data_IF_177914052964
#
_entry.id   IF_177914052964
#
_cell.length_a   1.000
_cell.length_b   1.000
_cell.length_c   1.000
_cell.angle_alpha   90.00
_cell.angle_beta   90.00
_cell.angle_gamma   90.00
#
_symmetry.space_group_name_H-M   'P 1'
#
loop_
_entity.id
_entity.type
_entity.pdbx_description
1 polymer ?
#
# COMPACT_ATOMS: atom_id res chain seq x y z
N UNK A 1 8.27 -10.53 -4.64
CA UNK A 1 6.96 -9.12 -4.23
C UNK A 1 7.66 -8.61 -5.70
N UNK A 2 6.50 -7.70 -6.29
CA UNK A 2 6.60 -6.68 -7.20
C UNK A 2 7.14 -5.53 -6.06
N UNK A 3 8.24 -4.58 -6.75
CA UNK A 3 8.37 -3.03 -6.19
C UNK A 3 6.94 -1.76 -7.79
N UNK A 4 7.15 -1.01 -6.75
CA UNK A 4 6.21 0.39 -7.22
C UNK A 4 6.83 0.36 -8.69
N UNK A 5 8.06 0.70 -9.11
CA UNK A 5 8.74 0.70 -10.24
C UNK A 5 8.09 -0.53 -11.32
N UNK A 6 8.06 -1.31 -10.99
CA UNK A 6 8.03 -2.96 -11.77
C UNK A 6 6.54 -2.92 -11.99
N UNK A 7 5.49 -2.78 -10.94
CA UNK A 7 4.12 -2.30 -10.99
C UNK A 7 3.93 -1.36 -11.70
N UNK A 8 4.70 -0.02 -11.69
CA UNK A 8 3.99 0.81 -12.77
C UNK A 8 4.60 0.30 -14.49
N UNK A 9 5.53 -0.29 -14.63
CA UNK A 9 6.04 -0.97 -16.08
C UNK A 9 5.16 -1.91 -16.58
N UNK A 10 4.83 -3.00 -15.46
CA UNK A 10 3.82 -3.91 -16.05
C UNK A 10 2.12 -3.77 -16.60
N UNK A 11 1.93 -2.27 -15.79
CA UNK A 11 0.53 -1.47 -16.14
C UNK A 11 1.14 -0.40 -17.53
N UNK A 12 2.07 -0.14 -18.04
CA UNK A 12 2.55 0.76 -18.99
C UNK A 12 2.07 2.27 -18.72
N UNK A 13 2.56 2.79 -17.53
CA UNK A 13 2.03 3.78 -16.73
C UNK A 13 3.33 4.32 -16.89
N UNK A 14 3.25 5.57 -16.79
CA UNK A 14 4.60 6.65 -16.88
C UNK A 14 4.21 7.03 -15.76
N UNK A 15 5.27 7.84 -14.52
CA UNK A 15 5.35 8.74 -13.02
C UNK A 15 4.67 9.63 -13.17
N UNK A 16 4.26 10.25 -14.41
CA UNK A 16 3.53 11.49 -14.66
C UNK A 16 2.06 11.43 -14.05
N UNK A 17 2.02 9.64 -15.06
CA UNK A 17 0.16 9.17 -15.41
C UNK A 17 0.29 8.43 -13.43
N UNK A 18 0.85 7.98 -13.25
CA UNK A 18 0.72 7.43 -11.86
C UNK A 18 0.31 8.59 -10.88
N UNK A 19 1.14 9.52 -10.52
CA UNK A 19 1.27 10.59 -9.68
C UNK A 19 -0.11 11.19 -10.14
N UNK A 20 -0.43 11.12 -11.34
CA UNK A 20 -2.30 12.09 -11.63
C UNK A 20 -3.26 10.49 -10.90
N UNK A 21 -3.05 9.79 -11.10
CA UNK A 21 -4.06 8.24 -10.50
C UNK A 21 -4.08 8.73 -9.00
N UNK A 22 -2.69 9.01 -8.40
CA UNK A 22 -3.21 8.87 -7.09
C UNK A 22 -3.33 10.27 -6.21
N UNK A 23 -3.60 11.41 -7.33
CA UNK A 23 -3.55 12.66 -6.73
C UNK A 23 -2.04 13.14 -6.05
N UNK A 24 -1.25 13.09 -6.52
CA UNK A 24 -0.23 13.35 -5.92
C UNK A 24 0.54 15.04 -6.82
N UNK A 25 1.28 15.71 -5.92
CA UNK A 25 1.46 17.38 -6.61
C UNK A 25 2.38 17.05 -6.98
N UNK A 26 3.23 16.06 -7.51
CA UNK A 26 4.55 16.03 -8.36
C UNK A 26 5.16 14.58 -9.01
N UNK A 27 5.06 14.36 -10.03
CA UNK A 27 5.87 12.94 -10.65
C UNK A 27 7.65 12.52 -9.42
N UNK A 28 7.73 14.26 -9.39
CA UNK A 28 8.47 14.18 -8.08
C UNK A 28 8.59 13.62 -7.16
N UNK A 29 7.76 13.62 -6.45
CA UNK A 29 7.12 12.97 -5.28
C UNK A 29 7.13 11.15 -5.40
N UNK A 30 6.40 11.01 -6.53
CA UNK A 30 6.38 9.38 -6.99
C UNK A 30 7.66 8.94 -7.28
N UNK A 31 8.49 9.49 -8.19
CA UNK A 31 9.85 9.17 -8.30
C UNK A 31 10.99 9.00 -7.30
N UNK A 32 10.49 9.62 -5.87
CA UNK A 32 11.75 9.69 -5.16
C UNK A 32 11.06 8.71 -4.23
N UNK A 33 9.66 8.12 -4.15
CA UNK A 33 9.36 7.20 -3.18
C UNK A 33 9.42 5.60 -4.22
N UNK A 34 9.46 5.73 -5.29
CA UNK A 34 10.19 4.73 -6.34
C UNK A 34 11.32 4.08 -6.07
N UNK A 35 12.29 5.06 -5.93
CA UNK A 35 13.74 5.36 -5.56
C UNK A 35 14.16 4.43 -3.85
N UNK A 36 13.11 4.54 -3.42
CA UNK A 36 13.22 4.75 -1.74
C UNK A 36 14.21 5.93 -0.82
N UNK A 37 13.60 6.86 -1.73
CA UNK A 37 14.16 8.28 -1.10
C UNK A 37 13.51 8.67 -0.02
N UNK A 38 12.41 8.24 -0.11
CA UNK A 38 10.74 8.81 0.46
C UNK A 38 10.12 7.52 0.85
N UNK A 39 9.89 7.59 1.95
CA UNK A 39 9.01 6.62 2.42
C UNK A 39 7.75 7.17 1.58
N UNK A 40 6.40 5.87 0.95
CA UNK A 40 5.15 6.38 0.89
C UNK A 40 4.79 6.44 2.34
N UNK A 41 4.01 8.04 2.52
CA UNK A 41 2.28 8.24 3.28
C UNK A 41 1.60 6.91 3.38
N UNK A 42 1.29 6.56 4.81
CA UNK A 42 0.61 5.76 4.65
C UNK A 42 -1.15 5.48 4.42
N UNK A 43 -1.11 6.64 3.84
CA UNK A 43 -2.72 6.70 3.25
C UNK A 43 -2.62 6.82 1.61
N UNK A 44 -1.40 6.49 1.09
CA UNK A 44 -1.05 6.83 -0.30
C UNK A 44 -0.50 5.01 -0.45
N UNK A 45 0.19 4.53 0.66
CA UNK A 45 0.03 3.32 0.67
C UNK A 45 -1.05 2.12 0.34
N UNK A 46 -1.99 2.60 1.11
CA UNK A 46 -3.05 1.72 1.27
C UNK A 46 -3.92 2.03 -0.05
N UNK A 47 -3.79 3.15 -0.78
CA UNK A 47 -4.50 3.53 -2.29
C UNK A 47 -3.73 2.68 -3.18
N UNK A 48 -2.65 2.69 -2.96
CA UNK A 48 -1.74 1.64 -3.73
C UNK A 48 -2.10 -0.04 -3.74
N UNK A 49 -2.13 -0.25 -2.52
CA UNK A 49 -2.94 -1.95 -2.73
C UNK A 49 -3.71 -2.13 -2.82
N UNK A 50 -4.64 -1.08 -2.43
CA UNK A 50 -6.23 -1.31 -3.30
C UNK A 50 -6.04 -1.18 -5.02
N UNK A 51 -5.78 -0.32 -5.54
CA UNK A 51 -5.66 -0.03 -7.23
C UNK A 51 -5.22 -1.54 -7.91
N UNK A 52 -3.74 -1.98 -6.61
CA UNK A 52 -2.96 -2.94 -7.21
C UNK A 52 -3.52 -4.40 -7.12
N UNK A 53 -4.39 -4.35 -6.52
CA UNK A 53 -5.14 -6.01 -6.01
C UNK A 53 -4.56 -6.52 -5.14
N UNK A 54 -3.66 -5.94 -3.97
CA UNK A 54 -2.59 -6.74 -2.94
C UNK A 54 -1.28 -6.80 -3.86
N UNK A 55 -1.42 -6.78 -5.13
CA UNK A 55 0.25 -6.65 -5.77
C UNK A 55 1.32 -5.82 -5.07
N UNK A 56 0.93 -5.00 -4.89
CA UNK A 56 1.87 -3.83 -3.74
C UNK A 56 1.20 -3.80 -2.39
N UNK A 57 1.97 -4.40 -1.64
CA UNK A 57 1.53 -4.74 0.28
C UNK A 57 1.95 -3.18 0.49
N UNK A 58 0.67 -2.53 1.54
CA UNK A 58 1.22 -1.27 2.24
C UNK A 58 1.93 -1.00 2.68
N UNK A 59 2.29 -2.10 3.73
CA UNK A 59 3.54 -2.68 4.96
C UNK A 59 5.15 -2.58 3.76
N UNK A 60 5.28 -3.12 2.82
CA UNK A 60 6.32 -2.93 1.84
C UNK A 60 6.61 -1.73 1.70
N UNK A 61 5.89 -0.26 1.25
CA UNK A 61 6.46 0.93 1.01
C UNK A 61 6.28 2.28 1.41
N UNK A 62 5.78 1.46 3.67
CA UNK A 62 5.56 2.77 4.31
C UNK A 62 7.15 3.05 4.90
N UNK A 63 7.26 3.91 6.25
CA UNK A 63 8.05 3.71 7.24
C UNK A 63 8.30 2.33 8.15
N UNK A 64 9.48 1.79 8.69
CA UNK A 64 9.20 0.24 9.02
C UNK A 64 8.05 0.44 10.54
N UNK A 65 8.21 2.04 11.42
CA UNK A 65 7.12 1.84 12.61
C UNK A 65 5.90 1.82 11.66
N UNK A 66 5.41 2.13 10.81
CA UNK A 66 3.80 2.20 9.95
C UNK A 66 3.66 1.04 9.27
N UNK A 67 4.41 -0.15 8.93
CA UNK A 67 4.38 -1.05 8.70
C UNK A 67 4.28 -1.94 9.92
N UNK A 68 4.39 -2.04 11.06
CA UNK A 68 4.73 -2.50 12.30
C UNK A 68 3.39 -2.24 12.74
N UNK A 69 2.66 -1.20 12.72
CA UNK A 69 1.33 -0.18 12.95
C UNK A 69 0.10 -1.20 12.11
N UNK A 70 0.30 -1.18 10.83
CA UNK A 70 -0.57 -1.87 9.82
C UNK A 70 -1.05 -3.08 10.36
N UNK A 71 0.13 -3.98 10.44
CA UNK A 71 0.50 -5.63 10.62
C UNK A 71 -0.53 -5.39 12.17
N UNK A 72 0.03 -5.02 12.85
CA UNK A 72 -1.08 -4.87 14.32
C UNK A 72 -2.53 -4.57 14.27
N UNK A 73 -2.61 -3.65 13.52
CA UNK A 73 -4.07 -3.42 13.24
C UNK A 73 -4.57 -4.58 12.54
N UNK A 74 -3.87 -5.07 11.54
CA UNK A 74 -4.59 -6.18 10.81
C UNK A 74 -4.86 -6.99 11.78
N UNK A 75 -3.86 -7.83 12.72
CA UNK A 75 -4.44 -8.89 13.10
C UNK A 75 -5.08 -8.79 14.00
N UNK A 76 -5.22 -7.89 15.05
CA UNK A 76 -6.56 -7.02 15.63
C UNK A 76 -7.80 -7.51 15.17
N UNK A 77 -7.94 -7.23 13.85
CA UNK A 77 -8.87 -7.27 12.46
C UNK A 77 -9.77 -8.51 12.68
N UNK A 78 -8.94 -9.63 12.49
CA UNK A 78 -8.87 -10.84 12.17
C UNK A 78 -9.09 -11.75 12.86
N UNK A 79 -8.19 -11.41 14.31
CA UNK A 79 -8.83 -11.85 15.62
C UNK A 79 -9.93 -11.38 15.82
N UNK A 80 -10.66 -10.43 15.51
CA UNK A 80 -12.06 -10.26 16.18
C UNK A 80 -12.70 -10.42 14.91
N UNK A 81 -12.89 -10.65 13.79
CA UNK A 81 -13.34 -11.25 12.87
C UNK A 81 -13.67 -12.42 12.97
N UNK A 82 -12.31 -13.15 13.24
CA UNK A 82 -12.74 -15.09 14.02
C UNK A 82 -14.09 -15.31 14.96
N UNK A 83 -13.63 -14.51 16.19
CA UNK A 83 -14.22 -14.26 16.90
C UNK A 83 -16.14 -14.63 16.92
N UNK A 84 -16.02 -13.43 16.04
CA UNK A 84 -17.66 -12.91 15.57
C UNK A 84 -18.01 -13.94 14.90
N UNK A 85 -17.27 -14.93 13.59
CA UNK A 85 -17.21 -16.09 13.20
C UNK A 85 -18.15 -17.07 13.55
N UNK A 86 -17.43 -17.53 15.06
CA UNK A 86 -17.76 -18.58 16.01
C UNK A 86 -18.96 -18.41 16.60
N UNK A 87 -19.23 -16.97 17.09
CA UNK A 87 -20.17 -16.78 17.91
C UNK A 87 -21.62 -16.86 17.16
N UNK A 88 -21.84 -16.52 15.75
CA UNK A 88 -22.96 -16.62 14.91
C UNK A 88 -23.14 -17.79 14.03
N UNK A 89 -22.81 -19.04 14.96
CA UNK A 89 -23.24 -20.63 14.53
C UNK A 89 -24.00 -21.08 15.49
N UNK A 90 -24.02 -20.75 16.60
CA UNK A 90 -24.64 -20.69 17.92
C UNK A 90 -26.28 -20.58 18.10
#
# INVERSE_FOLDING_TARGET
MSDLATYRKSQRLTQTQLASAFGLRSKGHWSRIERGLEACPMKLALRIEDVSDGEILATSVVEPEDAQLLTRYADRAIARALRSAEQGHA
#
